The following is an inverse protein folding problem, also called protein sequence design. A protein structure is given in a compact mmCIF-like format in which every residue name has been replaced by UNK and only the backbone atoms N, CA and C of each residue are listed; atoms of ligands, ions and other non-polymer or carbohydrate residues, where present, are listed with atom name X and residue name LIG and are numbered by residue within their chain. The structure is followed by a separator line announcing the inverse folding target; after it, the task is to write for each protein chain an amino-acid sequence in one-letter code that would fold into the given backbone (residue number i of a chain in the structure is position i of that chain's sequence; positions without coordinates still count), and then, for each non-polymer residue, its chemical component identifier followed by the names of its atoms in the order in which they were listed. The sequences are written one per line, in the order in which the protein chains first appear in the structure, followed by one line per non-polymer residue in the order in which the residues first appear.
data_IF_417800524431
#
_entry.id   IF_417800524431
#
_cell.length_a   1.000
_cell.length_b   1.000
_cell.length_c   1.000
_cell.angle_alpha   90.00
_cell.angle_beta   90.00
_cell.angle_gamma   90.00
#
_symmetry.space_group_name_H-M   'P 1'
#
loop_
_entity.id
_entity.type
_entity.pdbx_description
1 polymer ?
#
# COMPACT_ATOMS: atom_id res chain seq x y z
N UNK A 1 17.81 -6.93 -24.05
CA UNK A 1 16.52 -6.29 -23.64
C UNK A 1 15.83 -6.09 -25.14
N UNK A 2 14.41 -6.10 -25.61
CA UNK A 2 13.37 -6.68 -26.71
C UNK A 2 12.79 -6.05 -26.35
N UNK A 3 12.04 -4.87 -25.87
CA UNK A 3 11.11 -4.05 -25.37
C UNK A 3 11.42 -2.96 -26.48
N UNK A 4 10.36 -2.95 -27.57
CA UNK A 4 10.47 -1.96 -28.81
C UNK A 4 10.12 -0.49 -27.62
N UNK A 5 10.84 0.52 -28.39
CA UNK A 5 10.74 1.71 -27.62
C UNK A 5 9.08 2.27 -28.09
N UNK A 6 8.41 3.00 -26.85
CA UNK A 6 7.12 3.51 -26.81
C UNK A 6 7.72 4.53 -27.31
N UNK A 7 7.12 5.21 -28.36
CA UNK A 7 7.55 6.86 -28.77
C UNK A 7 6.00 7.59 -28.05
N UNK A 8 6.97 8.78 -27.52
CA UNK A 8 5.48 9.96 -26.55
C UNK A 8 4.79 10.02 -27.99
N UNK A 9 4.38 10.03 -29.07
CA UNK A 9 3.29 10.32 -30.56
C UNK A 9 2.52 8.97 -30.15
N UNK A 10 3.03 8.11 -29.74
CA UNK A 10 2.07 6.87 -30.09
C UNK A 10 1.04 7.13 -28.60
N UNK A 11 1.48 7.50 -27.15
CA UNK A 11 1.03 8.00 -25.97
C UNK A 11 -0.40 9.36 -26.24
N UNK A 12 0.50 10.21 -27.14
CA UNK A 12 -0.15 11.85 -27.31
C UNK A 12 -1.58 11.16 -27.97
N UNK A 13 -1.17 10.67 -29.31
CA UNK A 13 -2.46 10.13 -30.00
C UNK A 13 -2.79 8.53 -30.22
N UNK A 14 -3.26 8.22 -28.88
CA UNK A 14 -3.58 7.42 -28.78
C UNK A 14 -5.10 7.22 -29.12
N UNK A 15 -5.47 6.08 -29.58
CA UNK A 15 -7.06 6.06 -29.94
C UNK A 15 -7.54 6.36 -28.66
N UNK A 16 -8.52 6.91 -28.52
CA UNK A 16 -9.53 6.82 -27.02
C UNK A 16 -10.43 5.86 -27.39
N UNK A 17 -10.95 5.10 -28.38
CA UNK A 17 -11.55 3.57 -28.36
C UNK A 17 -10.51 2.56 -28.48
N UNK A 18 -9.88 2.25 -28.42
CA UNK A 18 -8.80 1.15 -27.74
C UNK A 18 -8.54 1.42 -26.20
N UNK A 19 -9.11 2.88 -25.88
CA UNK A 19 -8.58 2.41 -24.18
C UNK A 19 -9.09 1.51 -23.26
N UNK A 20 -8.12 0.90 -22.54
CA UNK A 20 -8.88 -0.26 -21.20
C UNK A 20 -9.60 0.52 -20.80
N UNK A 21 -10.78 0.28 -20.60
CA UNK A 21 -11.80 0.55 -19.23
C UNK A 21 -11.38 -0.50 -18.08
N UNK A 22 -11.61 -1.87 -18.50
CA UNK A 22 -11.47 -2.87 -17.69
C UNK A 22 -10.69 -3.84 -17.96
N UNK A 23 -10.24 -4.57 -16.86
CA UNK A 23 -9.03 -5.88 -17.01
C UNK A 23 -9.87 -6.82 -15.93
N UNK A 24 -9.97 -8.03 -16.90
CA UNK A 24 -10.46 -9.08 -15.97
C UNK A 24 -9.70 -10.38 -15.57
N UNK A 25 -9.08 -11.00 -15.22
CA UNK A 25 -8.45 -12.12 -15.30
C UNK A 25 -9.87 -13.54 -15.08
N UNK A 26 -9.84 -14.20 -16.51
CA UNK A 26 -10.80 -14.91 -16.51
C UNK A 26 -10.43 -16.70 -16.53
N UNK A 27 -9.23 -17.01 -16.69
CA UNK A 27 -8.58 -18.04 -16.65
C UNK A 27 -6.97 -17.98 -16.16
N UNK A 28 -7.22 -18.65 -14.92
CA UNK A 28 -5.75 -19.30 -14.86
C UNK A 28 -4.78 -20.40 -14.34
N UNK A 29 -5.58 -21.41 -15.17
CA UNK A 29 -5.22 -22.96 -15.12
C UNK A 29 -3.91 -22.82 -15.89
N UNK A 30 -3.08 -23.56 -15.19
CA UNK A 30 -1.82 -23.85 -16.03
C UNK A 30 -0.59 -22.44 -15.79
N UNK A 31 0.34 -22.64 -16.76
CA UNK A 31 1.50 -20.96 -16.89
C UNK A 31 0.67 -20.27 -18.23
N UNK A 32 -0.64 -19.89 -18.29
CA UNK A 32 -0.77 -18.88 -19.26
C UNK A 32 -2.06 -18.13 -18.43
N UNK A 33 -2.02 -16.99 -18.09
CA UNK A 33 -3.58 -16.12 -17.61
C UNK A 33 -4.08 -15.51 -18.98
N UNK A 34 -5.20 -15.83 -18.74
CA UNK A 34 -5.58 -14.93 -19.90
C UNK A 34 -6.89 -14.17 -19.24
N UNK A 35 -6.71 -12.63 -19.90
CA UNK A 35 -7.19 -11.47 -19.33
C UNK A 35 -8.32 -11.24 -20.54
N UNK A 36 -9.78 -10.52 -20.17
CA UNK A 36 -10.25 -10.09 -20.80
C UNK A 36 -10.59 -8.57 -20.41
N UNK A 37 -10.07 -7.48 -21.87
CA UNK A 37 -10.01 -6.34 -22.04
C UNK A 37 -11.47 -5.55 -22.23
N UNK A 38 -11.73 -5.21 -21.77
CA UNK A 38 -12.95 -4.58 -22.43
C UNK A 38 -12.74 -3.36 -22.06
N UNK A 39 -13.16 -2.62 -24.12
CA UNK A 39 -12.26 -1.47 -24.47
C UNK A 39 -13.08 0.00 -24.49
N UNK A 40 -13.07 1.01 -24.26
CA UNK A 40 -13.73 2.25 -24.59
C UNK A 40 -14.97 2.54 -25.13
N UNK A 41 -15.17 1.66 -26.61
CA UNK A 41 -16.09 1.76 -27.55
C UNK A 41 -16.97 0.12 -27.05
N UNK A 42 -17.09 -0.31 -25.81
CA UNK A 42 -17.87 -1.80 -24.98
C UNK A 42 -16.80 -2.95 -26.28
N UNK A 43 -16.14 -2.84 -26.96
CA UNK A 43 -15.38 -4.30 -27.57
C UNK A 43 -14.83 -4.80 -26.45
N UNK A 44 -14.51 -5.84 -26.69
CA UNK A 44 -13.73 -7.30 -26.11
C UNK A 44 -12.91 -7.82 -26.70
N UNK A 45 -11.10 -7.52 -25.91
CA UNK A 45 -10.50 -8.54 -26.55
C UNK A 45 -9.61 -9.05 -25.50
N UNK A 46 -9.38 -10.09 -25.87
CA UNK A 46 -8.48 -11.64 -25.22
C UNK A 46 -7.15 -11.55 -24.65
N UNK A 47 -6.28 -11.01 -23.94
CA UNK A 47 -4.38 -11.12 -23.57
C UNK A 47 -4.23 -11.84 -22.85
N UNK A 48 -3.58 -13.26 -23.61
CA UNK A 48 -3.48 -14.13 -23.06
C UNK A 48 -1.23 -14.00 -22.87
N UNK A 49 -1.45 -13.84 -21.54
CA UNK A 49 -0.10 -13.71 -20.74
C UNK A 49 0.42 -15.23 -20.16
N UNK A 50 1.74 -15.51 -20.75
CA UNK A 50 2.00 -16.72 -19.95
C UNK A 50 2.98 -16.12 -18.73
N UNK A 51 3.42 -16.74 -17.62
CA UNK A 51 3.88 -16.37 -16.59
C UNK A 51 5.18 -15.99 -16.49
N UNK A 52 6.25 -16.26 -17.34
CA UNK A 52 7.65 -16.44 -17.77
C UNK A 52 7.38 -14.74 -18.76
N UNK A 53 6.27 -14.46 -19.17
CA UNK A 53 6.43 -12.69 -19.68
C UNK A 53 5.57 -11.53 -18.59
N UNK A 54 5.16 -12.15 -17.40
CA UNK A 54 4.78 -11.16 -16.04
C UNK A 54 5.97 -10.24 -16.12
N UNK A 55 7.19 -10.56 -15.82
CA UNK A 55 8.04 -9.25 -15.59
C UNK A 55 8.52 -8.32 -16.97
N UNK A 56 8.39 -9.09 -18.14
CA UNK A 56 8.87 -8.19 -18.97
C UNK A 56 7.70 -7.34 -19.06
N UNK A 57 6.43 -7.75 -18.80
CA UNK A 57 5.16 -6.96 -19.18
C UNK A 57 5.34 -5.75 -18.12
N UNK A 58 5.74 -5.99 -16.98
CA UNK A 58 5.75 -5.36 -15.93
C UNK A 58 7.19 -4.23 -16.16
N UNK A 59 8.11 -4.51 -16.41
CA UNK A 59 9.15 -3.84 -16.85
C UNK A 59 8.41 -2.78 -18.51
N UNK A 60 8.18 -3.34 -19.06
CA UNK A 60 7.02 -2.18 -20.45
C UNK A 60 6.46 -1.33 -19.98
N UNK A 61 5.24 -1.59 -18.77
CA UNK A 61 4.68 -0.66 -18.30
C UNK A 61 4.92 0.19 -17.20
N UNK A 62 6.39 0.34 -16.81
CA UNK A 62 6.95 0.80 -16.23
C UNK A 62 8.03 2.26 -16.96
N UNK A 63 8.41 1.73 -18.19
CA UNK A 63 9.59 2.12 -18.75
C UNK A 63 8.30 3.04 -19.45
N UNK A 64 6.62 2.37 -19.94
CA UNK A 64 5.75 3.71 -20.39
C UNK A 64 5.45 4.68 -19.66
N UNK A 65 5.52 4.37 -18.54
CA UNK A 65 4.83 5.68 -17.47
C UNK A 65 6.57 6.77 -17.20
N UNK A 66 7.43 5.94 -17.32
CA UNK A 66 8.62 6.85 -17.35
C UNK A 66 8.81 7.37 -18.51
N UNK A 67 8.85 6.90 -20.00
CA UNK A 67 8.74 7.80 -21.00
C UNK A 67 7.78 8.94 -21.29
N UNK A 68 6.26 8.80 -20.88
CA UNK A 68 5.62 10.04 -20.70
C UNK A 68 6.05 10.89 -19.59
N UNK A 69 6.86 10.83 -18.95
CA UNK A 69 7.60 11.82 -17.86
C UNK A 69 6.39 11.83 -16.61
N UNK A 70 5.76 10.98 -16.46
CA UNK A 70 4.32 10.87 -15.79
C UNK A 70 5.15 10.32 -14.10
N UNK A 71 6.18 10.82 -13.34
CA UNK A 71 7.01 10.60 -12.42
C UNK A 71 6.09 10.55 -11.03
N UNK A 72 5.43 11.41 -10.95
CA UNK A 72 3.88 11.26 -9.87
C UNK A 72 3.36 9.70 -9.73
N UNK A 73 2.74 9.63 -10.86
CA UNK A 73 2.35 8.44 -11.33
C UNK A 73 3.32 7.14 -11.04
N UNK A 74 4.27 7.42 -11.38
CA UNK A 74 5.15 5.86 -11.47
C UNK A 74 5.48 6.18 -9.48
N UNK A 75 5.55 6.92 -9.00
CA UNK A 75 6.00 6.97 -7.36
C UNK A 75 4.69 6.13 -6.95
N UNK A 76 3.15 6.86 -7.11
CA UNK A 76 2.29 6.63 -6.56
C UNK A 76 1.91 4.75 -6.93
N UNK A 77 2.22 4.16 -7.48
CA UNK A 77 2.15 2.83 -8.09
C UNK A 77 2.92 2.03 -7.38
N UNK A 78 4.01 2.62 -7.22
CA UNK A 78 5.39 1.78 -7.00
C UNK A 78 4.78 1.83 -5.37
N UNK A 79 4.29 2.86 -4.96
CA UNK A 79 3.79 2.90 -3.04
C UNK A 79 2.52 2.15 -2.94
N UNK A 80 1.56 1.79 -3.92
CA UNK A 80 0.47 0.78 -4.04
C UNK A 80 0.89 -0.57 -3.83
N UNK A 81 2.27 -0.81 -3.90
CA UNK A 81 2.78 -2.15 -3.96
C UNK A 81 3.56 -2.77 -2.94
N UNK A 82 3.92 -1.48 -2.43
CA UNK A 82 5.00 -1.80 -1.05
C UNK A 82 4.11 -2.15 0.29
N UNK A 83 2.72 -1.54 0.28
CA UNK A 83 1.94 -1.66 1.80
C UNK A 83 0.50 -2.21 0.60
N UNK A 84 -0.17 -2.67 1.61
CA UNK A 84 -1.38 -2.89 1.98
C UNK A 84 -2.72 -2.17 3.50
N UNK A 85 -2.77 -0.84 3.39
CA UNK A 85 -3.41 -0.53 4.11
C UNK A 85 -4.74 -0.85 4.97
N UNK A 86 -4.90 -1.59 5.82
CA UNK A 86 -6.25 -1.79 6.48
C UNK A 86 -7.00 -1.11 7.94
N UNK A 87 -5.85 -0.07 8.61
CA UNK A 87 -6.25 0.28 9.99
C UNK A 87 -5.81 1.35 10.00
N UNK A 88 -6.20 2.78 10.15
CA UNK A 88 -5.46 3.95 10.68
C UNK A 88 -6.23 4.40 12.10
N UNK A 89 -5.78 5.03 12.85
CA UNK A 89 -6.29 5.56 14.40
C UNK A 89 -5.77 6.48 14.89
N UNK A 90 -6.32 7.13 15.47
CA UNK A 90 -6.36 8.14 16.46
C UNK A 90 -6.46 7.79 18.17
N UNK A 91 -5.71 7.80 18.99
CA UNK A 91 -5.47 7.37 20.36
C UNK A 91 -5.79 8.30 21.02
N UNK A 92 -7.63 8.56 21.62
CA UNK A 92 -8.03 9.40 22.58
C UNK A 92 -7.52 9.19 23.85
N UNK A 93 -7.39 10.30 24.46
CA UNK A 93 -7.35 10.72 25.65
C UNK A 93 -7.80 9.78 27.10
N UNK A 94 -8.87 9.20 26.81
CA UNK A 94 -9.55 8.13 27.54
C UNK A 94 -8.89 6.81 27.22
N UNK A 95 -8.09 6.63 26.49
CA UNK A 95 -7.19 4.70 25.78
C UNK A 95 -8.30 4.45 24.87
N UNK A 96 -9.32 4.67 24.62
CA UNK A 96 -10.12 3.95 23.56
C UNK A 96 -9.58 4.62 22.14
N UNK A 97 -9.66 3.85 21.00
CA UNK A 97 -8.98 4.25 19.56
C UNK A 97 -10.13 4.41 18.34
N UNK A 98 -9.74 5.47 18.29
CA UNK A 98 -11.26 5.99 17.07
C UNK A 98 -10.31 5.29 16.01
N UNK A 99 -10.70 4.85 15.20
CA UNK A 99 -10.27 4.15 13.67
C UNK A 99 -10.96 3.97 12.49
N UNK A 100 -10.50 4.35 11.31
CA UNK A 100 -10.77 3.88 10.09
C UNK A 100 -10.20 2.46 9.42
N UNK A 101 -11.45 1.92 8.21
CA UNK A 101 -11.02 0.67 7.85
C UNK A 101 -10.95 0.96 6.65
N UNK A 102 -9.90 0.13 6.12
CA UNK A 102 -9.86 -0.05 4.13
C UNK A 102 -10.74 -1.28 3.97
N UNK A 103 -11.57 -1.44 3.36
CA UNK A 103 -11.81 -2.87 2.59
C UNK A 103 -11.05 -2.99 1.83
N UNK A 104 -10.38 -4.34 1.37
CA UNK A 104 -9.69 -4.33 0.60
C UNK A 104 -10.59 -5.82 -0.19
N UNK A 105 -9.98 -6.35 -1.34
CA UNK A 105 -10.53 -7.37 -2.54
C UNK A 105 -9.44 -8.46 -1.34
N UNK A 106 -9.95 -10.21 -1.46
CA UNK A 106 -8.74 -11.01 -0.55
C UNK A 106 -7.64 -11.22 -1.29
N UNK A 107 -7.82 -11.28 -2.78
CA UNK A 107 -6.56 -11.32 -3.45
C UNK A 107 -5.39 -10.56 -3.50
N UNK A 108 -5.67 -9.27 -3.05
CA UNK A 108 -4.81 -8.18 -2.46
C UNK A 108 -4.64 -8.69 -1.12
N UNK A 109 -4.50 -8.68 0.24
CA UNK A 109 -4.41 -9.82 0.74
C UNK A 109 -3.52 -10.59 0.82
N UNK A 110 -3.81 -11.68 -0.26
CA UNK A 110 -2.78 -12.41 -0.20
C UNK A 110 -1.49 -11.98 -0.84
N UNK A 111 -1.30 -10.33 -1.41
CA UNK A 111 0.37 -10.20 -1.90
C UNK A 111 1.07 -9.55 -0.86
N UNK A 112 0.88 -9.85 0.24
CA UNK A 112 1.18 -9.39 1.56
C UNK A 112 1.01 -9.83 2.58
N UNK A 113 2.48 -10.56 3.53
CA UNK A 113 2.82 -11.47 4.18
C UNK A 113 2.57 -11.22 5.70
N UNK A 114 3.06 -9.86 6.03
CA UNK A 114 3.25 -9.54 7.59
C UNK A 114 2.32 -8.12 7.93
N UNK A 115 1.85 -8.36 8.63
CA UNK A 115 1.27 -7.28 9.50
C UNK A 115 2.25 -6.04 10.25
N UNK A 116 2.18 -5.32 10.01
CA UNK A 116 3.16 -3.95 10.79
C UNK A 116 2.06 -2.65 11.50
N UNK A 117 1.87 -3.23 12.30
CA UNK A 117 1.28 -2.01 13.22
C UNK A 117 2.56 -0.68 13.47
N UNK A 118 1.98 0.63 13.43
CA UNK A 118 2.95 1.82 12.85
C UNK A 118 2.22 2.75 14.15
N UNK A 119 2.91 3.54 15.13
CA UNK A 119 2.40 4.77 15.89
C UNK A 119 3.29 5.48 15.80
N UNK A 120 2.73 6.61 15.49
CA UNK A 120 3.07 8.11 15.31
C UNK A 120 3.26 8.64 16.64
N UNK A 121 4.09 8.85 17.63
CA UNK A 121 3.97 10.06 18.84
C UNK A 121 4.12 11.28 18.55
N UNK A 122 3.54 12.40 18.86
CA UNK A 122 3.43 13.99 18.23
C UNK A 122 3.21 14.52 19.28
N UNK A 123 3.74 16.08 19.62
CA UNK A 123 2.96 17.03 20.30
C UNK A 123 2.18 17.65 19.56
N UNK A 124 0.86 18.12 19.99
CA UNK A 124 -0.21 18.91 19.18
C UNK A 124 0.09 20.33 19.40
N UNK A 125 -0.95 21.71 19.18
CA UNK A 125 -0.27 22.81 18.62
C UNK A 125 -0.31 23.50 20.75
N UNK A 126 -0.92 22.62 21.68
CA UNK A 126 -1.18 22.93 23.01
C UNK A 126 0.07 22.23 23.12
N UNK A 127 1.34 21.62 22.83
CA UNK A 127 1.90 21.04 23.32
C UNK A 127 1.90 19.84 24.21
N UNK A 128 0.41 19.20 23.97
CA UNK A 128 0.41 17.54 24.52
C UNK A 128 0.61 16.60 23.92
N UNK A 129 1.34 15.70 24.47
CA UNK A 129 1.91 14.36 23.85
C UNK A 129 0.61 13.76 23.32
N UNK A 130 0.31 13.50 21.82
CA UNK A 130 -0.56 12.96 21.37
C UNK A 130 -0.17 11.44 20.42
N UNK A 131 -0.82 10.68 20.14
CA UNK A 131 -0.66 8.91 19.77
C UNK A 131 -1.84 8.90 18.29
N UNK A 132 -1.24 8.47 17.24
CA UNK A 132 -1.92 8.32 15.89
C UNK A 132 -1.56 6.77 15.51
N UNK A 133 -1.59 5.93 14.60
CA UNK A 133 -1.29 4.81 14.02
C UNK A 133 -1.79 4.24 13.17
N UNK A 134 -1.64 3.23 12.20
CA UNK A 134 -1.90 2.71 11.35
C UNK A 134 -1.60 1.21 11.31
N UNK A 135 -2.47 0.22 10.72
CA UNK A 135 -2.04 -1.07 10.76
C UNK A 135 -1.89 -1.14 8.86
N UNK A 136 -1.09 -1.93 8.29
CA UNK A 136 -0.80 -1.97 7.03
C UNK A 136 -0.25 -3.49 7.28
N UNK A 137 -0.81 -4.37 5.72
CA UNK A 137 0.41 -5.32 5.45
C UNK A 137 1.08 -5.22 4.52
N UNK A 138 2.47 -5.56 4.60
CA UNK A 138 3.65 -5.35 3.85
C UNK A 138 4.88 -7.45 3.50
N UNK A 139 5.20 -6.49 2.51
CA UNK A 139 6.10 -7.87 2.42
C UNK A 139 7.58 -8.24 3.19
N UNK A 140 7.54 -7.27 4.05
CA UNK A 140 8.55 -6.80 4.53
C UNK A 140 8.49 -7.42 6.82
N UNK A 141 9.45 -7.77 6.81
CA UNK A 141 8.74 -8.11 8.10
C UNK A 141 9.89 -7.36 9.35
N UNK A 142 10.82 -7.07 8.74
CA UNK A 142 12.14 -6.57 8.94
C UNK A 142 12.23 -5.15 8.90
N UNK A 143 12.31 -4.86 10.19
CA UNK A 143 12.86 -2.56 10.46
C UNK A 143 13.57 -2.38 9.55
N UNK A 144 14.31 -1.45 8.65
CA UNK A 144 14.89 -0.93 7.54
C UNK A 144 14.12 0.02 6.69
N UNK A 145 14.92 0.74 5.67
CA UNK A 145 14.83 1.49 4.77
C UNK A 145 13.21 1.41 4.45
N UNK A 146 12.85 0.04 3.68
CA UNK A 146 11.37 0.16 3.27
C UNK A 146 10.48 0.19 4.11
N UNK A 147 10.40 -0.19 4.87
CA UNK A 147 9.62 0.10 6.31
C UNK A 147 9.53 1.51 7.00
N UNK A 148 10.69 1.92 6.65
CA UNK A 148 10.72 3.54 6.99
C UNK A 148 9.64 4.25 6.04
N UNK A 149 10.60 4.17 4.39
CA UNK A 149 9.31 4.71 3.47
C UNK A 149 7.81 4.53 3.30
N UNK A 150 7.30 3.07 4.23
CA UNK A 150 6.44 3.41 4.02
C UNK A 150 5.41 3.80 5.15
N UNK A 151 5.77 4.10 6.47
CA UNK A 151 5.87 4.26 7.27
C UNK A 151 5.41 5.93 6.79
N UNK A 152 6.59 6.44 6.64
CA UNK A 152 6.42 7.75 5.81
C UNK A 152 5.14 8.38 4.78
N UNK A 153 5.24 7.28 3.56
CA UNK A 153 4.07 7.49 2.47
C UNK A 153 2.63 7.24 3.44
N UNK A 154 2.31 6.43 4.57
CA UNK A 154 1.14 6.17 5.42
C UNK A 154 0.86 8.28 5.81
N UNK A 155 1.34 8.75 5.82
CA UNK A 155 1.18 9.88 6.55
C UNK A 155 0.28 10.59 5.04
N UNK A 156 0.92 10.40 3.58
CA UNK A 156 0.39 11.37 2.73
C UNK A 156 -1.20 10.58 2.79
N UNK A 157 -1.20 9.09 2.29
CA UNK A 157 -2.23 8.09 2.23
C UNK A 157 -3.23 8.14 2.96
N UNK A 158 -3.18 8.45 4.69
CA UNK A 158 -4.29 8.14 5.50
C UNK A 158 -4.78 9.70 5.90
N UNK A 159 -6.21 9.91 5.34
CA UNK A 159 -6.28 11.20 5.71
C UNK A 159 -6.01 11.71 6.81
N UNK A 160 -6.29 11.08 7.77
CA UNK A 160 -6.08 10.87 9.50
C UNK A 160 -4.97 11.01 9.59
N UNK A 161 -3.89 10.59 9.11
CA UNK A 161 -2.72 10.87 9.55
C UNK A 161 -1.83 12.23 8.60
N UNK A 162 -2.60 12.14 8.02
CA UNK A 162 -1.87 13.52 6.89
C UNK A 162 -1.75 14.83 7.88
N UNK A 163 -2.50 15.16 8.84
CA UNK A 163 -2.08 16.09 9.88
C UNK A 163 -0.90 16.08 10.44
N UNK A 164 -0.07 15.13 10.19
CA UNK A 164 1.23 14.82 10.72
C UNK A 164 2.42 15.06 9.82
N UNK A 165 1.86 14.99 8.87
CA UNK A 165 2.45 15.66 7.49
C UNK A 165 3.78 16.85 7.67
N UNK A 166 4.69 16.83 7.87
CA UNK A 166 5.70 18.02 8.37
C UNK A 166 5.89 18.76 10.13
N UNK A 167 5.37 17.41 10.37
CA UNK A 167 5.20 17.78 12.12
C UNK A 167 6.64 16.86 12.79
N UNK A 168 7.33 17.07 13.61
CA UNK A 168 7.91 16.32 14.39
C UNK A 168 7.96 15.13 14.92
N UNK A 169 7.39 13.88 14.36
CA UNK A 169 7.04 12.70 15.40
C UNK A 169 7.80 11.62 15.28
N UNK A 170 8.41 10.60 16.41
CA UNK A 170 8.96 9.18 16.82
C UNK A 170 8.16 8.60 16.34
N UNK A 171 8.58 7.70 15.85
CA UNK A 171 7.77 6.37 14.96
C UNK A 171 8.30 5.31 15.71
N UNK A 172 7.04 4.40 16.21
CA UNK A 172 7.78 3.26 16.20
C UNK A 172 7.03 1.99 15.19
N UNK A 173 8.05 0.76 15.25
CA UNK A 173 7.13 -0.34 14.52
C UNK A 173 6.92 -1.34 14.99
N UNK A 174 6.19 -2.49 14.77
CA UNK A 174 6.26 -3.38 15.34
C UNK A 174 5.66 -4.33 14.46
N UNK A 175 6.32 -5.36 14.03
CA UNK A 175 5.46 -6.82 13.72
C UNK A 175 4.64 -7.34 14.07
N UNK A 176 3.63 -7.74 13.74
CA UNK A 176 2.44 -8.30 14.76
C UNK A 176 2.54 -9.76 13.79
N UNK A 177 3.20 -11.12 14.79
CA UNK A 177 2.59 -12.08 14.16
C UNK A 177 0.97 -12.43 14.11
N UNK A 178 1.29 -13.15 12.77
CA UNK A 178 0.00 -13.71 12.82
C UNK A 178 0.38 -15.28 12.64
N UNK A 179 -0.10 -15.94 13.54
CA UNK A 179 -0.10 -17.76 13.68
C UNK A 179 -0.89 -17.81 11.89
N UNK A 180 0.27 -18.41 10.84
CA UNK A 180 0.62 -19.02 9.88
C UNK A 180 -0.84 -19.89 9.13
N UNK A 181 -2.30 -19.45 9.29
CA UNK A 181 -3.42 -20.03 8.76
C UNK A 181 -4.81 -19.29 8.67
N UNK A 182 -4.44 -17.81 9.02
CA UNK A 182 -5.59 -17.45 9.36
C UNK A 182 -5.63 -15.20 9.15
N UNK A 183 -5.83 -14.20 8.38
CA UNK A 183 -5.74 -13.33 8.50
C UNK A 183 -5.98 -12.71 10.08
N UNK A 184 -5.32 -11.58 10.10
CA UNK A 184 -5.09 -11.25 11.43
C UNK A 184 -6.94 -10.75 11.48
N UNK A 185 -7.59 -10.73 12.57
CA UNK A 185 -9.00 -9.78 12.48
C UNK A 185 -8.29 -8.28 13.03
N UNK A 186 -9.59 -8.00 13.04
CA UNK A 186 -9.65 -6.09 13.52
C UNK A 186 -9.23 -6.22 14.85
N UNK A 187 -9.42 -6.86 16.03
CA UNK A 187 -9.57 -6.79 17.31
C UNK A 187 -7.92 -7.00 17.50
N UNK A 188 -7.34 -8.16 16.85
CA UNK A 188 -5.83 -8.84 17.03
C UNK A 188 -5.22 -7.17 16.42
N UNK A 189 -5.19 -6.75 15.56
CA UNK A 189 -5.05 -5.52 14.59
C UNK A 189 -4.70 -4.56 15.81
N UNK A 190 -5.61 -4.23 16.11
CA UNK A 190 -6.11 -2.71 17.16
C UNK A 190 -5.24 -2.81 18.48
N UNK A 191 -5.24 -4.59 19.09
CA UNK A 191 -4.72 -4.79 20.21
C UNK A 191 -3.32 -4.60 19.75
N UNK A 192 -2.72 -4.78 19.01
CA UNK A 192 -1.30 -5.10 18.87
C UNK A 192 -0.86 -3.60 18.47
N UNK A 193 -1.84 -2.86 17.97
CA UNK A 193 -1.36 -0.84 18.11
C UNK A 193 -1.50 -0.48 19.44
N UNK A 194 -2.32 -0.89 20.47
CA UNK A 194 -2.85 -0.29 21.68
C UNK A 194 -1.40 -0.73 22.56
N UNK A 195 -1.05 -2.32 22.49
CA UNK A 195 0.13 -2.51 23.43
C UNK A 195 1.35 -1.58 22.79
N UNK A 196 1.96 -1.17 21.55
CA UNK A 196 2.90 -0.53 21.25
C UNK A 196 2.53 0.70 21.87
N UNK A 197 1.70 1.38 22.38
CA UNK A 197 1.27 2.49 22.49
C UNK A 197 1.67 2.59 24.04
N UNK A 198 0.99 1.33 24.37
CA UNK A 198 1.75 1.61 26.13
C UNK A 198 3.04 1.05 26.39
N UNK A 199 3.76 0.49 25.52
CA UNK A 199 5.23 0.62 25.72
C UNK A 199 5.80 1.40 25.26
N UNK A 200 5.54 2.26 23.79
CA UNK A 200 6.41 3.41 23.75
C UNK A 200 5.99 4.13 25.30
N UNK A 201 4.93 4.44 25.84
CA UNK A 201 4.89 5.29 26.92
C UNK A 201 6.07 4.43 28.39
N UNK A 202 6.04 3.34 28.08
CA UNK A 202 6.92 3.42 29.52
C UNK A 202 8.24 3.25 29.43
N UNK A 203 8.48 3.26 28.16
CA UNK A 203 9.99 3.39 28.13
C UNK A 203 10.59 4.93 28.01
N UNK A 204 9.82 5.82 28.10
CA UNK A 204 10.31 7.46 28.80
C UNK A 204 9.75 7.58 30.69
N UNK A 205 10.52 6.66 31.13
CA UNK A 205 10.45 6.21 32.39
C UNK A 205 12.37 6.38 33.06
N UNK A 206 12.57 7.38 33.18
CA UNK A 206 14.17 7.35 33.95
C UNK A 206 14.25 6.75 34.83
N UNK A 207 15.32 5.94 35.04
CA UNK A 207 15.99 5.31 36.04
C UNK A 207 17.04 6.29 36.59
#
# INVERSE_FOLDING_TARGET
ENIPEILVDELKNADINRRVNTLELTDNQGENLTFVLTLHDGSKCELVVNELQIEMLARAIIHAINNAEMRELALRITSLLDFLPLYDVDCQDNGNLEYDTYSQPEWKHNLFDHYLAVLYRFKDESGKEQFSGAVVKTREATPGKEIEAITRRMLDFSPRLKKLAGVPCQVYVRTVAANNAQPLTQDQCLRALHHLRVQSTSKTAPQ
#
